data_IF_571900762727
#
_entry.id   IF_571900762727
#
_cell.length_a   1.000
_cell.length_b   1.000
_cell.length_c   1.000
_cell.angle_alpha   90.00
_cell.angle_beta   90.00
_cell.angle_gamma   90.00
#
_symmetry.space_group_name_H-M   'P 1'
#
loop_
_entity.id
_entity.type
_entity.pdbx_description
1 polymer ?
#
# COMPACT_ATOMS: atom_id res chain seq x y z
N UNK A 1 -1.03 -1.83 -17.01
CA UNK A 1 -0.72 -3.37 -15.93
C UNK A 1 -1.14 -3.03 -14.31
N UNK A 2 -1.41 -2.42 -13.89
CA UNK A 2 -1.75 -1.97 -12.90
C UNK A 2 -1.25 -2.19 -11.79
N UNK A 3 0.15 -2.23 -11.91
CA UNK A 3 1.49 -2.73 -10.82
C UNK A 3 2.55 -0.99 -10.17
N UNK A 4 2.94 -1.29 -9.15
CA UNK A 4 3.53 -0.32 -8.55
C UNK A 4 5.20 -0.68 -8.54
N UNK A 5 6.39 -0.23 -8.68
CA UNK A 5 7.91 -0.60 -9.25
C UNK A 5 8.19 -0.33 -7.61
N UNK A 6 9.06 -0.66 -7.18
CA UNK A 6 9.93 -0.68 -5.82
C UNK A 6 11.24 0.07 -6.81
N UNK A 7 11.63 1.31 -5.94
CA UNK A 7 12.66 2.14 -7.03
C UNK A 7 13.75 1.31 -6.81
N UNK A 8 13.98 1.03 -5.94
CA UNK A 8 15.15 -0.05 -4.71
C UNK A 8 15.65 -1.29 -5.47
N UNK A 9 14.57 -1.94 -5.62
CA UNK A 9 14.95 -3.52 -5.84
C UNK A 9 14.23 -3.98 -7.30
N UNK A 10 13.71 -2.71 -8.15
CA UNK A 10 12.75 -3.16 -9.53
C UNK A 10 11.65 -4.45 -9.33
N UNK A 11 11.43 -4.60 -7.92
CA UNK A 11 10.21 -5.76 -7.71
C UNK A 11 8.86 -4.88 -7.81
N UNK A 12 8.19 -5.94 -8.94
CA UNK A 12 6.60 -5.22 -9.41
C UNK A 12 5.97 -5.84 -8.45
N UNK A 13 4.61 -5.13 -7.88
CA UNK A 13 3.26 -5.91 -7.33
C UNK A 13 2.65 -5.15 -7.81
N UNK A 14 1.09 -5.97 -7.84
CA UNK A 14 -0.12 -5.70 -8.63
C UNK A 14 -0.91 -5.05 -7.06
N UNK A 15 -1.05 -3.54 -7.53
CA UNK A 15 -2.04 -3.06 -7.04
C UNK A 15 -3.48 -2.76 -6.60
N UNK A 16 -4.39 -3.96 -6.88
CA UNK A 16 -5.10 -4.77 -6.83
C UNK A 16 -4.99 -5.33 -5.68
N UNK A 17 -4.27 -6.43 -5.73
CA UNK A 17 -4.24 -7.63 -4.89
C UNK A 17 -2.72 -7.55 -4.16
N UNK A 18 -2.09 -6.87 -3.81
CA UNK A 18 -0.32 -6.75 -3.54
C UNK A 18 0.19 -8.22 -3.85
N UNK A 19 -0.34 -8.59 -4.48
CA UNK A 19 0.74 -9.71 -5.09
C UNK A 19 2.23 -9.04 -5.59
N UNK A 20 2.77 -10.12 -5.36
CA UNK A 20 4.20 -10.16 -5.84
C UNK A 20 4.10 -10.36 -7.96
N UNK A 21 4.52 -9.41 -8.59
CA UNK A 21 4.93 -10.17 -9.90
C UNK A 21 6.26 -10.31 -9.93
N UNK A 22 6.91 -9.53 -10.10
CA UNK A 22 8.39 -9.77 -10.25
C UNK A 22 9.15 -9.09 -8.72
N UNK A 23 10.15 -9.93 -8.47
CA UNK A 23 11.29 -10.50 -7.38
C UNK A 23 12.48 -10.21 -7.65
N UNK A 24 12.92 -9.05 -7.59
CA UNK A 24 14.68 -9.11 -7.66
C UNK A 24 14.71 -8.67 -9.08
N UNK A 25 14.08 -8.52 -10.16
CA UNK A 25 14.57 -8.78 -11.60
C UNK A 25 15.77 -8.36 -12.12
N UNK A 26 16.47 -7.85 -11.34
CA UNK A 26 18.00 -7.28 -11.61
C UNK A 26 18.82 -7.81 -10.69
N UNK A 27 18.40 -8.64 -10.11
CA UNK A 27 19.73 -9.32 -8.75
C UNK A 27 19.25 -10.71 -8.39
N UNK A 28 19.63 -11.74 -9.10
CA UNK A 28 19.72 -13.13 -9.27
C UNK A 28 20.16 -13.61 -7.80
N UNK A 29 21.22 -13.17 -7.24
CA UNK A 29 21.52 -13.48 -5.76
C UNK A 29 20.04 -13.24 -5.15
N UNK A 30 20.11 -11.97 -5.00
CA UNK A 30 18.73 -11.58 -3.74
C UNK A 30 17.74 -12.21 -4.48
N UNK A 31 17.09 -12.55 -5.28
CA UNK A 31 15.77 -13.03 -6.23
C UNK A 31 16.03 -14.18 -4.97
N UNK A 32 17.19 -15.06 -5.09
CA UNK A 32 17.29 -16.31 -4.07
C UNK A 32 17.50 -16.58 -2.72
N UNK A 33 17.65 -15.63 -2.38
CA UNK A 33 18.45 -15.85 -0.87
C UNK A 33 17.54 -14.77 -0.20
N UNK A 34 16.62 -13.74 -0.81
CA UNK A 34 15.74 -13.53 0.18
C UNK A 34 14.31 -13.87 0.02
N UNK A 35 13.67 -14.77 0.46
CA UNK A 35 11.97 -15.46 -0.13
C UNK A 35 11.33 -13.93 0.50
N UNK A 36 10.49 -14.22 -0.97
CA UNK A 36 9.37 -13.34 -0.70
C UNK A 36 8.32 -13.15 0.34
N UNK A 37 8.30 -12.33 1.49
CA UNK A 37 7.95 -12.26 2.60
C UNK A 37 6.90 -12.65 2.89
N UNK A 38 5.73 -11.55 1.92
CA UNK A 38 3.96 -11.28 2.14
C UNK A 38 3.41 -10.24 0.87
N UNK A 39 2.83 -10.41 0.32
CA UNK A 39 1.85 -9.38 -0.44
C UNK A 39 2.22 -7.73 0.30
N UNK A 40 1.87 -6.75 -0.61
CA UNK A 40 1.81 -6.04 0.13
C UNK A 40 0.24 -5.26 0.33
N UNK A 41 0.00 -4.77 1.23
CA UNK A 41 -0.91 -4.10 1.74
C UNK A 41 -2.00 -3.58 0.87
N UNK A 42 -3.45 -3.69 0.94
CA UNK A 42 -4.29 -3.20 -0.30
C UNK A 42 -4.90 -2.35 1.02
N UNK A 43 -4.98 -1.61 0.41
CA UNK A 43 -7.01 -0.76 1.33
C UNK A 43 -7.76 -0.45 0.48
N UNK A 44 -8.91 -1.01 1.14
CA UNK A 44 -10.09 -0.32 0.47
C UNK A 44 -9.96 1.40 -0.09
N UNK A 45 -10.54 1.89 -0.78
CA UNK A 45 -10.78 3.10 -1.87
C UNK A 45 -11.59 3.70 -1.66
N UNK A 46 -12.46 4.87 -1.79
CA UNK A 46 -13.74 5.33 -1.72
C UNK A 46 -13.44 6.45 -2.16
N UNK A 47 -13.76 7.35 -3.79
CA UNK A 47 -13.36 9.22 -4.13
C UNK A 47 -15.13 9.37 -4.17
N UNK A 48 -14.76 10.52 -4.26
CA UNK A 48 -16.17 11.28 -4.59
C UNK A 48 -15.44 12.94 -5.26
N UNK A 49 -16.53 13.50 -5.49
CA UNK A 49 -16.01 15.08 -6.23
C UNK A 49 -14.39 15.62 -5.56
N UNK A 50 -14.07 15.63 -4.56
CA UNK A 50 -13.12 16.45 -3.97
C UNK A 50 -12.93 15.49 -2.81
N UNK A 51 -12.98 14.38 -2.69
CA UNK A 51 -12.33 13.37 -1.01
C UNK A 51 -12.25 12.72 -1.84
N UNK A 52 -10.80 11.80 -1.37
CA UNK A 52 -10.74 10.12 -1.12
C UNK A 52 -10.70 9.68 0.55
N UNK A 53 -11.37 8.62 0.59
CA UNK A 53 -11.44 7.98 1.82
C UNK A 53 -10.91 6.64 1.82
N UNK A 54 -9.41 6.34 2.61
CA UNK A 54 -9.31 5.23 2.47
C UNK A 54 -9.57 4.28 3.65
N UNK A 55 -10.17 3.24 3.81
CA UNK A 55 -10.26 2.62 4.94
C UNK A 55 -9.19 2.07 5.38
N UNK A 56 -8.93 2.01 6.74
CA UNK A 56 -7.61 1.39 7.32
C UNK A 56 -7.77 -0.18 7.63
N UNK A 57 -9.39 -0.26 8.27
CA UNK A 57 -9.78 -1.79 8.64
C UNK A 57 -9.42 -3.16 7.61
N UNK A 58 -8.70 -2.74 6.53
CA UNK A 58 -8.75 -3.53 5.83
C UNK A 58 -7.38 -4.27 5.47
N UNK A 59 -6.45 -3.40 6.00
CA UNK A 59 -4.89 -3.67 5.76
C UNK A 59 -3.99 -4.13 6.22
N UNK A 60 -4.98 -4.74 7.60
CA UNK A 60 -4.17 -5.99 8.67
C UNK A 60 -4.96 -6.65 9.69
N UNK A 61 -4.69 -7.81 9.49
CA UNK A 61 -5.98 -8.81 10.65
C UNK A 61 -4.61 -9.08 11.93
N UNK A 62 -3.21 -8.15 11.61
CA UNK A 62 -2.35 -8.80 12.84
C UNK A 62 -2.10 -7.09 13.35
N UNK A 63 -2.71 -5.96 13.18
CA UNK A 63 -2.74 -5.02 14.08
C UNK A 63 -0.89 -3.66 13.55
N UNK A 64 -0.67 -3.86 12.54
CA UNK A 64 0.16 -3.28 12.07
C UNK A 64 0.26 -1.88 11.87
N UNK A 65 0.46 -1.12 12.05
CA UNK A 65 0.00 0.76 12.02
C UNK A 65 0.55 0.99 10.64
N UNK A 66 -0.49 1.32 10.04
CA UNK A 66 -0.03 2.27 8.54
C UNK A 66 -0.52 3.61 8.93
N UNK A 67 0.80 4.62 9.05
CA UNK A 67 0.44 5.73 8.50
C UNK A 67 0.33 6.45 7.17
N UNK A 68 -0.22 7.73 7.07
CA UNK A 68 -0.57 8.18 6.04
C UNK A 68 0.14 9.63 6.24
N UNK A 69 1.46 9.43 5.30
CA UNK A 69 2.10 10.46 5.19
C UNK A 69 2.16 11.24 4.36
N UNK A 70 2.36 13.09 4.43
CA UNK A 70 1.71 13.86 3.51
C UNK A 70 3.32 14.26 2.88
N UNK A 71 3.26 14.75 1.73
CA UNK A 71 4.97 15.31 1.53
C UNK A 71 5.06 16.45 1.36
N UNK A 72 3.83 17.04 2.16
CA UNK A 72 3.79 19.00 2.72
C UNK A 72 3.58 19.40 4.04
N UNK A 73 3.28 20.41 3.99
CA UNK A 73 2.53 20.94 5.64
C UNK A 73 1.40 20.03 5.91
N UNK A 74 1.01 19.19 6.46
CA UNK A 74 -0.36 18.43 6.80
C UNK A 74 -0.34 19.29 8.31
N UNK A 75 -1.71 19.87 7.61
CA UNK A 75 -1.99 20.44 9.10
C UNK A 75 -2.81 19.88 10.43
N UNK A 76 -1.60 20.05 11.34
CA UNK A 76 -2.38 19.05 12.40
C UNK A 76 -3.63 19.31 12.67
N UNK A 77 -4.58 18.26 13.19
CA UNK A 77 -6.01 18.32 13.19
C UNK A 77 -6.87 18.40 12.30
N UNK A 78 -6.69 17.63 11.10
CA UNK A 78 -8.09 17.79 9.78
C UNK A 78 -7.31 16.31 9.18
N UNK A 79 -7.95 15.32 10.32
CA UNK A 79 -7.31 13.79 9.73
C UNK A 79 -8.86 13.13 9.83
N UNK A 80 -9.87 12.85 9.37
CA UNK A 80 -11.55 12.41 9.66
C UNK A 80 -10.75 11.11 9.92
N UNK A 81 -10.92 11.01 11.28
CA UNK A 81 -10.32 9.23 11.87
C UNK A 81 -11.60 8.10 11.78
N UNK A 82 -12.61 9.02 11.43
CA UNK A 82 -14.26 8.11 11.96
C UNK A 82 -14.84 8.40 11.03
N UNK A 83 -14.75 8.34 9.70
CA UNK A 83 -15.49 8.43 8.78
C UNK A 83 -16.57 7.42 8.35
N UNK A 84 -17.94 6.67 8.35
CA UNK A 84 -18.95 5.60 8.89
C UNK A 84 -18.38 5.71 7.12
N UNK A 85 -17.97 4.33 6.25
CA UNK A 85 -17.87 4.36 4.88
C UNK A 85 -19.06 3.31 5.08
N UNK A 86 -20.57 3.54 4.71
CA UNK A 86 -21.49 2.42 4.04
C UNK A 86 -20.76 1.84 3.07
N UNK A 87 -20.44 0.55 3.26
CA UNK A 87 -19.79 -0.87 2.53
C UNK A 87 -20.44 -1.00 1.50
#
# INVERSE_FOLDING_TARGET
>A
DGCVVCPTTDSTFDLRTGAIKEWYPKNPVLRVLTPALRKLFVYPVKSDEENIYISMSGGSATGESAEIVFSGKAQPGVTASDVNVDE
#
